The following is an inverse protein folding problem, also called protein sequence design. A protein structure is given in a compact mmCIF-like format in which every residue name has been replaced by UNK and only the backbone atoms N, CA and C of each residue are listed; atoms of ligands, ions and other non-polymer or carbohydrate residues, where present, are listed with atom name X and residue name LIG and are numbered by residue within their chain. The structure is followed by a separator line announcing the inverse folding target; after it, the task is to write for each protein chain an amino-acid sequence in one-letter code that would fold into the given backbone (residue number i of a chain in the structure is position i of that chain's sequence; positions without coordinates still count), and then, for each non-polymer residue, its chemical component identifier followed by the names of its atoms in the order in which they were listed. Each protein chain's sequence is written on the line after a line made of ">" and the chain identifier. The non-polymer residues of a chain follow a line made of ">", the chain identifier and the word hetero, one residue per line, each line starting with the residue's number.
data_IF_131091211967
#
_entry.id   IF_131091211967
#
_cell.length_a   1.000
_cell.length_b   1.000
_cell.length_c   1.000
_cell.angle_alpha   90.00
_cell.angle_beta   90.00
_cell.angle_gamma   90.00
#
_symmetry.space_group_name_H-M   'P 1'
#
loop_
_entity.id
_entity.type
_entity.pdbx_description
1 polymer ?
#
# COMPACT_ATOMS: atom_id res chain seq x y z
N UNK A 1 17.62 -13.35 -10.94
CA UNK A 1 16.57 -14.20 -11.67
C UNK A 1 15.67 -13.27 -11.58
N UNK A 2 15.38 -13.22 -13.62
CA UNK A 2 14.23 -12.05 -13.89
C UNK A 2 13.09 -12.70 -13.83
N UNK A 3 11.78 -11.86 -13.78
CA UNK A 3 10.45 -12.46 -13.81
C UNK A 3 9.96 -13.34 -14.92
N UNK A 4 9.37 -14.14 -14.90
CA UNK A 4 8.79 -14.98 -15.96
C UNK A 4 7.55 -13.85 -16.82
N UNK A 5 7.69 -14.03 -18.18
CA UNK A 5 6.52 -13.52 -18.62
C UNK A 5 5.09 -13.57 -17.90
N UNK A 6 4.75 -14.17 -17.66
CA UNK A 6 3.56 -14.92 -16.73
C UNK A 6 3.85 -14.31 -15.26
N UNK A 7 4.38 -14.17 -14.52
CA UNK A 7 4.55 -13.54 -13.59
C UNK A 7 4.46 -12.04 -13.65
N UNK A 8 5.31 -11.86 -14.76
CA UNK A 8 5.15 -10.18 -15.06
C UNK A 8 3.46 -9.71 -15.38
N UNK A 9 3.04 -10.81 -16.23
CA UNK A 9 1.32 -10.13 -16.82
C UNK A 9 0.48 -10.54 -15.36
N UNK A 10 0.55 -11.10 -15.26
CA UNK A 10 0.17 -11.64 -13.33
C UNK A 10 -0.12 -10.78 -12.48
N UNK A 11 1.09 -10.21 -11.85
CA UNK A 11 1.06 -9.55 -11.05
C UNK A 11 0.71 -7.79 -11.58
N UNK A 12 1.20 -7.58 -12.86
CA UNK A 12 0.25 -6.00 -13.74
C UNK A 12 -1.27 -6.65 -13.96
N UNK A 13 -1.66 -7.37 -14.13
CA UNK A 13 -3.03 -7.63 -13.96
C UNK A 13 -3.85 -7.55 -12.82
N UNK A 14 -3.38 -8.43 -11.37
CA UNK A 14 -3.72 -7.86 -10.62
C UNK A 14 -3.76 -6.61 -10.04
N UNK A 15 -2.42 -5.84 -10.07
CA UNK A 15 -2.60 -4.35 -9.72
C UNK A 15 -3.56 -3.44 -10.94
N UNK A 16 -3.83 -4.06 -11.78
CA UNK A 16 -5.04 -3.34 -12.86
C UNK A 16 -6.29 -4.18 -12.00
N UNK A 17 -6.83 -5.20 -11.53
CA UNK A 17 -7.78 -5.49 -11.16
C UNK A 17 -8.12 -4.56 -9.54
N UNK A 18 -7.08 -4.34 -8.57
CA UNK A 18 -6.55 -3.59 -7.71
C UNK A 18 -7.41 -2.18 -7.80
N UNK A 19 -6.74 -1.57 -9.13
CA UNK A 19 -7.40 -0.04 -9.38
C UNK A 19 -9.04 -0.50 -9.57
N UNK A 20 -9.37 -1.11 -10.51
CA UNK A 20 -10.71 -1.45 -10.82
C UNK A 20 -11.44 -1.48 -9.51
N UNK A 21 -11.32 -2.02 -9.07
CA UNK A 21 -12.19 -2.85 -7.71
C UNK A 21 -11.76 -1.06 -7.04
N UNK A 22 -10.81 -0.60 -6.60
CA UNK A 22 -11.39 0.35 -5.70
C UNK A 22 -12.03 1.51 -6.37
N UNK A 23 -11.91 1.81 -7.87
CA UNK A 23 -12.70 3.05 -8.43
C UNK A 23 -14.51 2.62 -8.41
N UNK A 24 -14.71 0.94 -8.48
CA UNK A 24 -15.94 0.94 -8.59
C UNK A 24 -16.31 1.00 -7.47
N UNK A 25 -16.04 0.41 -6.22
CA UNK A 25 -16.52 0.27 -4.85
C UNK A 25 -16.84 2.20 -4.43
N UNK A 26 -15.54 2.77 -4.66
CA UNK A 26 -15.88 4.14 -4.23
C UNK A 26 -17.11 4.79 -5.26
N UNK A 27 -17.58 4.38 -6.36
CA UNK A 27 -19.34 4.80 -7.27
C UNK A 27 -20.07 4.38 -6.64
N UNK A 28 -20.07 3.08 -5.59
CA UNK A 28 -21.30 2.22 -4.87
C UNK A 28 -21.59 2.94 -3.44
N UNK A 29 -20.89 4.26 -2.84
CA UNK A 29 -20.82 4.52 -1.83
C UNK A 29 -22.07 4.95 -1.08
N UNK A 30 -23.09 4.47 -0.64
CA UNK A 30 -24.31 4.62 -0.26
C UNK A 30 -24.03 5.86 1.75
N UNK A 31 -24.41 6.36 1.64
CA UNK A 31 -24.64 7.11 3.40
C UNK A 31 -23.18 6.63 3.83
N UNK A 32 -22.21 7.73 3.65
CA UNK A 32 -20.87 7.34 4.07
C UNK A 32 -20.96 8.06 5.37
N UNK A 33 -20.28 7.41 6.15
CA UNK A 33 -19.86 7.87 7.64
C UNK A 33 -18.81 9.04 7.83
N UNK A 34 -19.52 10.17 7.57
CA UNK A 34 -18.61 11.80 7.69
C UNK A 34 -17.49 11.51 9.08
N UNK A 35 -16.41 11.59 8.57
CA UNK A 35 -15.30 11.61 9.49
C UNK A 35 -13.90 12.54 8.80
N UNK A 36 -13.67 13.62 10.38
CA UNK A 36 -12.69 14.46 10.09
C UNK A 36 -11.28 14.64 10.21
N UNK A 37 -10.36 15.52 9.78
CA UNK A 37 -9.15 15.42 10.22
C UNK A 37 -8.59 15.70 11.54
N UNK A 38 -8.04 15.16 11.83
CA UNK A 38 -7.49 16.02 13.55
C UNK A 38 -7.05 17.38 13.58
N UNK A 39 -7.36 18.42 14.26
CA UNK A 39 -6.81 19.61 13.69
C UNK A 39 -5.12 20.15 13.82
N UNK A 40 -4.72 19.42 14.69
CA UNK A 40 -3.30 19.07 14.77
C UNK A 40 -2.46 18.75 13.36
N UNK A 41 -3.19 18.29 12.26
CA UNK A 41 -2.46 17.90 10.76
C UNK A 41 -2.34 18.77 10.35
N UNK A 42 -1.55 19.59 9.86
CA UNK A 42 -1.12 20.67 8.75
C UNK A 42 -1.55 20.23 7.63
N UNK A 43 -1.66 20.89 6.63
CA UNK A 43 -2.15 20.63 5.16
C UNK A 43 -1.57 20.89 4.46
N UNK A 44 -0.71 19.68 3.69
CA UNK A 44 0.55 19.92 3.05
C UNK A 44 0.96 19.72 1.37
N UNK A 45 0.14 20.29 0.26
CA UNK A 45 -0.27 19.50 -0.74
C UNK A 45 0.75 19.38 -1.65
N UNK A 46 1.89 20.00 -1.12
CA UNK A 46 3.48 19.61 -1.79
C UNK A 46 3.97 18.08 -1.71
N UNK A 47 3.54 17.78 -0.19
CA UNK A 47 3.91 16.06 0.02
C UNK A 47 3.02 14.87 -0.73
N UNK A 48 2.02 15.46 -1.89
CA UNK A 48 1.69 14.50 -2.66
C UNK A 48 2.60 13.80 -3.51
N UNK A 49 3.98 14.29 -3.65
CA UNK A 49 4.28 13.87 -4.69
C UNK A 49 4.90 12.70 -3.89
N UNK A 50 5.55 12.92 -2.90
CA UNK A 50 6.26 11.57 -2.04
C UNK A 50 5.32 10.60 -1.97
N UNK A 51 4.14 10.86 -1.22
CA UNK A 51 2.60 9.78 -1.56
C UNK A 51 2.64 9.26 -3.48
N UNK A 52 2.83 9.79 -4.26
CA UNK A 52 2.21 9.11 -5.39
C UNK A 52 3.39 8.15 -5.50
N UNK A 53 4.41 9.02 -5.21
CA UNK A 53 6.10 7.90 -5.54
C UNK A 53 6.15 6.92 -4.47
N UNK A 54 5.60 7.11 -3.66
CA UNK A 54 5.09 5.67 -2.88
C UNK A 54 4.26 4.89 -3.46
N UNK A 55 3.18 4.62 -4.02
CA UNK A 55 1.92 4.21 -4.19
C UNK A 55 2.13 3.25 -5.21
N UNK A 56 2.91 4.24 -6.34
CA UNK A 56 3.61 3.27 -7.96
C UNK A 56 5.02 2.70 -7.15
N UNK A 57 6.01 2.93 -6.31
CA UNK A 57 7.29 2.67 -6.37
C UNK A 57 7.30 1.67 -5.46
N UNK A 58 5.82 1.40 -4.35
CA UNK A 58 6.02 0.08 -3.43
C UNK A 58 5.95 -0.48 -4.20
N UNK A 59 4.91 -0.81 -5.62
CA UNK A 59 4.69 -2.47 -6.31
C UNK A 59 5.67 -2.08 -7.08
N UNK A 60 6.56 -1.34 -7.81
CA UNK A 60 7.54 -1.80 -8.75
C UNK A 60 8.97 -2.56 -7.43
N UNK A 61 8.95 -2.09 -6.33
CA UNK A 61 10.11 -2.80 -5.24
C UNK A 61 9.68 -3.88 -5.17
N UNK A 62 8.29 -4.36 -4.83
CA UNK A 62 7.79 -6.05 -5.13
C UNK A 62 8.25 -6.86 -5.59
N UNK A 63 8.33 -6.33 -6.82
CA UNK A 63 9.15 -7.04 -8.27
C UNK A 63 10.62 -7.35 -8.08
N UNK A 64 11.25 -6.65 -7.51
CA UNK A 64 12.63 -5.90 -6.93
C UNK A 64 13.25 -7.46 -5.73
N UNK A 65 12.21 -8.27 -5.10
CA UNK A 65 12.45 -8.78 -3.82
C UNK A 65 13.15 -10.11 -4.50
N UNK A 66 14.24 -10.75 -4.28
CA UNK A 66 15.13 -11.56 -4.92
C UNK A 66 14.20 -12.95 -4.67
N UNK A 67 14.34 -13.20 -3.49
CA UNK A 67 13.15 -14.43 -3.30
C UNK A 67 12.16 -14.53 -3.55
N UNK A 68 11.92 -15.41 -4.34
CA UNK A 68 10.60 -15.76 -5.57
C UNK A 68 9.30 -16.20 -4.28
N UNK A 69 9.86 -16.92 -3.33
CA UNK A 69 8.82 -17.09 -2.31
C UNK A 69 7.69 -16.27 -1.84
N UNK A 70 9.22 -15.37 -1.35
CA UNK A 70 8.76 -14.13 -0.42
C UNK A 70 8.15 -13.31 -1.30
N UNK A 71 8.82 -13.20 -2.41
CA UNK A 71 8.00 -12.31 -3.46
C UNK A 71 6.49 -12.34 -3.50
N UNK A 72 6.32 -13.95 -4.24
CA UNK A 72 5.03 -14.66 -4.02
C UNK A 72 3.93 -13.99 -2.83
N UNK A 73 4.90 -14.46 -1.40
CA UNK A 73 4.29 -13.69 -0.33
C UNK A 73 3.77 -12.86 -0.35
N UNK A 74 4.39 -11.67 -0.76
CA UNK A 74 4.67 -9.97 -0.68
C UNK A 74 2.81 -9.87 -1.45
N UNK A 75 2.82 -10.55 -2.56
CA UNK A 75 1.63 -10.46 -2.96
C UNK A 75 0.42 -10.88 -2.58
N UNK A 76 0.37 -12.45 -2.45
CA UNK A 76 -0.61 -12.71 -1.73
C UNK A 76 -0.95 -11.77 -0.79
N UNK A 77 -0.43 -11.49 0.85
CA UNK A 77 -0.12 -10.85 1.79
C UNK A 77 -1.19 -9.34 1.10
N UNK A 78 -0.86 -8.66 0.41
CA UNK A 78 -1.62 -7.74 -0.18
C UNK A 78 -2.94 -7.66 -0.51
N UNK A 79 -2.80 -8.63 -1.61
CA UNK A 79 -4.09 -8.86 -2.23
C UNK A 79 -5.63 -9.91 -0.86
N UNK A 80 -4.74 -10.22 0.01
CA UNK A 80 -5.40 -10.53 1.49
C UNK A 80 -5.92 -9.69 1.94
N UNK A 81 -4.79 -8.64 2.26
CA UNK A 81 -5.33 -7.24 3.11
C UNK A 81 -5.95 -6.44 2.20
N UNK A 82 -5.56 -6.17 1.07
CA UNK A 82 -6.86 -5.42 0.37
C UNK A 82 -8.36 -5.86 0.25
N UNK A 83 -8.38 -7.22 -0.14
CA UNK A 83 -9.34 -7.99 0.17
C UNK A 83 -10.41 -7.31 1.37
N UNK A 84 -9.82 -7.70 2.56
CA UNK A 84 -10.11 -6.86 3.65
C UNK A 84 -10.55 -6.06 3.67
N UNK A 85 -9.74 -4.72 3.63
CA UNK A 85 -9.98 -3.47 2.94
C UNK A 85 -11.45 -3.11 2.51
N UNK A 86 -10.99 -4.03 1.07
CA UNK A 86 -12.28 -3.59 0.35
C UNK A 86 -13.95 -4.38 1.00
N UNK A 87 -13.46 -4.85 1.76
CA UNK A 87 -15.17 -5.39 2.53
C UNK A 87 -15.62 -4.50 3.74
N UNK A 88 -14.05 -4.31 4.38
CA UNK A 88 -14.59 -2.47 5.25
C UNK A 88 -15.30 -1.63 4.40
N UNK A 89 -14.34 -1.09 3.01
CA UNK A 89 -15.55 -0.15 2.64
C UNK A 89 -16.81 -0.20 2.02
N UNK A 90 -17.00 -1.18 1.89
CA UNK A 90 -18.20 -1.45 0.98
C UNK A 90 -19.21 -1.65 2.34
N UNK A 91 -18.65 -2.14 3.85
CA UNK A 91 -20.29 -2.50 4.63
C UNK A 91 -19.65 -0.83 5.27
N UNK A 92 -18.61 -0.47 5.70
CA UNK A 92 -18.36 0.90 6.61
C UNK A 92 -17.60 1.88 5.53
N UNK A 93 -18.43 2.36 4.63
CA UNK A 93 -17.75 3.51 3.54
C UNK A 93 -18.21 4.74 4.73
N UNK A 94 -16.78 5.49 4.15
CA UNK A 94 -16.47 6.85 4.96
C UNK A 94 -16.29 7.71 3.84
N UNK A 95 -16.17 9.16 4.70
CA UNK A 95 -16.17 10.25 3.71
C UNK A 95 -15.51 11.21 4.43
N UNK A 96 -14.50 11.77 3.88
CA UNK A 96 -13.68 12.94 4.69
C UNK A 96 -13.42 14.12 3.37
N UNK A 97 -13.86 15.12 3.92
CA UNK A 97 -13.96 16.71 2.91
C UNK A 97 -12.20 17.12 3.61
N UNK A 98 -11.72 17.29 1.93
CA UNK A 98 -10.12 17.77 1.73
C UNK A 98 -10.32 19.23 1.31
N UNK A 99 -9.38 19.77 1.90
CA UNK A 99 -9.18 21.57 1.30
C UNK A 99 -9.13 21.42 0.15
N UNK A 100 -9.69 22.68 -0.55
CA UNK A 100 -10.16 23.00 -1.93
C UNK A 100 -8.57 23.89 -1.54
N UNK A 101 -7.43 23.59 -3.15
CA UNK A 101 -6.45 24.60 -3.62
C UNK A 101 -6.54 24.70 -5.11
N UNK A 102 -6.54 25.92 -5.09
CA UNK A 102 -6.49 26.28 -6.12
C UNK A 102 -5.31 25.70 -7.19
N UNK A 103 -5.17 25.56 -8.41
CA UNK A 103 -3.95 24.56 -9.72
C UNK A 103 -3.39 26.17 -9.58
N UNK A 104 -2.23 25.65 -9.24
CA UNK A 104 -0.48 26.33 -9.19
C UNK A 104 0.56 25.65 -9.34
N UNK A 105 1.61 25.59 -9.96
CA UNK A 105 2.66 24.84 -10.50
C UNK A 105 3.48 23.77 -9.41
N UNK A 106 3.13 24.60 -8.05
CA UNK A 106 3.49 23.63 -7.01
C UNK A 106 3.00 23.04 -6.51
N UNK A 107 1.64 23.13 -6.36
CA UNK A 107 0.37 22.06 -5.91
C UNK A 107 -0.04 20.94 -6.84
N UNK A 108 0.11 21.13 -8.64
CA UNK A 108 -0.15 20.76 -9.87
C UNK A 108 -0.18 18.55 -9.30
N UNK A 109 0.58 18.45 -8.31
CA UNK A 109 0.23 16.84 -8.28
C UNK A 109 -0.64 16.49 -7.00
N UNK A 110 -1.13 17.58 -6.63
CA UNK A 110 -2.38 17.16 -5.18
C UNK A 110 -3.48 17.39 -6.29
N UNK A 111 -3.49 18.51 -7.03
CA UNK A 111 -4.72 18.92 -7.80
C UNK A 111 -5.18 17.62 -9.17
N UNK A 112 -3.96 16.94 -9.28
CA UNK A 112 -4.35 15.58 -10.06
C UNK A 112 -4.42 14.64 -9.14
N UNK A 113 -4.20 14.78 -8.13
CA UNK A 113 -4.52 13.55 -7.13
C UNK A 113 -5.84 13.56 -6.91
N UNK A 114 -6.28 15.03 -6.36
CA UNK A 114 -7.81 15.10 -6.07
C UNK A 114 -8.75 15.00 -7.28
N UNK A 115 -8.16 14.93 -8.32
CA UNK A 115 -9.30 15.27 -9.26
C UNK A 115 -9.55 13.50 -9.77
N UNK A 116 -8.60 12.89 -9.49
CA UNK A 116 -8.76 11.05 -9.90
C UNK A 116 -9.15 10.52 -8.94
N UNK A 117 -8.99 10.79 -7.27
CA UNK A 117 -8.99 9.89 -6.59
C UNK A 117 -10.71 10.78 -5.71
N UNK A 118 -11.58 10.20 -5.34
CA UNK A 118 -12.71 10.63 -4.58
C UNK A 118 -12.34 10.56 -3.09
N UNK A 119 -12.54 11.47 -2.30
CA UNK A 119 -12.68 11.63 -0.71
C UNK A 119 -13.76 10.50 0.20
N UNK A 120 -13.79 9.36 -0.20
CA UNK A 120 -14.39 8.25 -0.02
C UNK A 120 -13.58 6.79 0.51
N UNK A 121 -13.69 6.04 1.41
CA UNK A 121 -13.17 4.96 1.32
C UNK A 121 -11.75 5.46 2.21
N UNK A 122 -11.71 5.81 3.21
CA UNK A 122 -10.95 6.36 3.98
C UNK A 122 -10.13 5.93 5.17
N UNK A 123 -11.41 5.05 5.55
CA UNK A 123 -10.81 3.42 6.42
C UNK A 123 -10.98 2.15 6.05
N UNK A 124 -9.87 1.82 6.13
CA UNK A 124 -8.84 1.48 6.04
C UNK A 124 -7.75 2.24 5.52
N UNK A 125 -6.49 2.79 5.54
CA UNK A 125 -5.37 3.60 4.44
C UNK A 125 -5.06 2.92 3.31
N UNK A 126 -5.91 1.94 2.35
CA UNK A 126 -5.41 0.64 1.62
C UNK A 126 -3.78 1.24 0.59
N UNK A 127 -3.51 2.37 0.51
CA UNK A 127 -1.89 2.89 -0.06
C UNK A 127 -0.66 2.33 1.23
N UNK A 128 -1.22 2.01 2.17
CA UNK A 128 -0.20 1.68 3.07
C UNK A 128 0.03 -0.12 3.40
N UNK A 129 -0.83 -0.41 2.37
CA UNK A 129 -0.42 -2.31 2.69
C UNK A 129 0.79 -2.69 2.02
N UNK A 130 1.08 -1.81 0.59
CA UNK A 130 2.24 -2.73 -0.16
C UNK A 130 3.40 -2.00 0.78
N UNK A 131 3.69 -0.73 1.50
CA UNK A 131 4.76 -0.06 1.81
C UNK A 131 5.26 -0.72 2.84
N UNK A 132 4.33 -1.23 3.64
CA UNK A 132 4.45 -2.16 4.92
C UNK A 132 5.12 -3.65 4.58
N UNK A 133 3.93 -4.10 3.94
CA UNK A 133 4.82 -5.41 3.25
C UNK A 133 6.34 -5.64 2.55
N UNK A 134 6.71 -4.09 1.39
CA UNK A 134 8.15 -4.23 1.08
C UNK A 134 8.82 -4.65 2.14
N UNK A 135 8.74 -3.27 3.15
CA UNK A 135 9.65 -3.35 4.69
C UNK A 135 9.89 -4.19 5.42
N UNK A 136 8.92 -4.91 5.23
CA UNK A 136 9.30 -6.43 6.08
C UNK A 136 9.72 -7.49 5.28
N UNK A 137 9.33 -7.25 3.92
CA UNK A 137 10.00 -8.37 2.68
C UNK A 137 11.95 -7.62 2.74
N UNK A 138 12.07 -6.77 2.74
CA UNK A 138 13.17 -6.18 2.29
C UNK A 138 14.44 -6.81 3.26
N UNK A 139 13.45 -6.26 5.09
CA UNK A 139 13.98 -7.09 5.92
C UNK A 139 14.74 -8.18 5.96
N UNK A 140 14.29 -9.33 5.15
CA UNK A 140 14.87 -10.47 5.20
C UNK A 140 15.58 -10.72 4.10
N UNK A 141 15.84 -9.81 2.77
CA UNK A 141 15.66 -10.16 1.22
C UNK A 141 17.31 -8.65 1.02
N UNK A 142 17.02 -8.27 1.77
CA UNK A 142 18.27 -6.68 1.45
C UNK A 142 17.97 -5.75 2.54
N UNK A 143 18.69 -6.41 3.30
CA UNK A 143 18.88 -5.60 4.71
C UNK A 143 19.64 -3.75 4.52
N UNK A 144 20.16 -4.28 3.72
CA UNK A 144 21.18 -2.91 3.40
C UNK A 144 20.44 -1.43 2.31
N UNK A 145 18.81 -2.37 2.25
CA UNK A 145 17.89 -1.36 1.03
C UNK A 145 17.32 -0.32 2.56
N UNK A 146 16.91 -0.86 3.92
CA UNK A 146 16.28 -0.02 4.50
C UNK A 146 16.65 1.06 5.18
N UNK A 147 18.15 1.48 4.91
CA UNK A 147 18.32 2.74 5.39
C UNK A 147 17.60 3.97 4.70
N UNK A 148 17.36 3.64 3.12
CA UNK A 148 16.88 4.50 2.21
C UNK A 148 15.21 4.29 2.17
N UNK A 149 15.09 3.24 2.16
CA UNK A 149 13.62 2.56 1.82
C UNK A 149 12.62 3.24 2.84
N UNK A 150 13.11 2.83 4.00
CA UNK A 150 12.42 3.22 5.61
C UNK A 150 11.95 4.57 5.32
N UNK A 151 13.07 5.49 5.07
CA UNK A 151 12.50 6.85 5.42
C UNK A 151 11.73 7.56 4.24
N UNK A 152 12.10 6.58 2.61
CA UNK A 152 10.93 6.55 1.77
C UNK A 152 10.00 6.64 1.92
N UNK A 153 9.69 5.25 2.38
CA UNK A 153 7.96 5.45 2.88
C UNK A 153 7.37 5.68 3.45
N UNK A 154 7.90 6.35 5.06
CA UNK A 154 7.55 7.08 5.82
C UNK A 154 7.48 8.11 5.56
N UNK A 155 7.59 9.20 4.53
CA UNK A 155 7.99 10.53 3.94
C UNK A 155 6.82 10.16 2.93
N UNK A 156 6.45 9.11 2.57
CA UNK A 156 5.24 8.58 2.02
C UNK A 156 4.00 9.06 2.62
N UNK A 157 4.40 8.18 3.66
CA UNK A 157 3.10 7.76 4.83
C UNK A 157 2.79 9.27 5.65
N UNK A 158 4.19 9.95 5.78
CA UNK A 158 3.49 11.53 6.22
C UNK A 158 3.02 12.26 4.98
N UNK A 159 3.21 11.65 3.85
CA UNK A 159 2.36 12.87 2.46
C UNK A 159 0.86 12.25 2.41
N UNK A 160 0.78 11.20 2.38
CA UNK A 160 -0.93 10.63 2.64
C UNK A 160 -1.62 10.94 4.06
N UNK A 161 -0.86 11.33 5.08
CA UNK A 161 -1.58 12.17 6.14
C UNK A 161 -1.64 13.66 5.83
N UNK A 162 -0.88 14.36 5.60
CA UNK A 162 -0.62 15.71 5.40
C UNK A 162 -1.27 15.92 4.05
N UNK A 163 -1.45 15.50 3.12
CA UNK A 163 -2.67 15.77 2.03
C UNK A 163 -4.09 15.79 2.07
N UNK A 164 -4.63 14.92 3.65
CA UNK A 164 -5.44 14.85 4.04
C UNK A 164 -6.37 13.33 2.72
N UNK A 165 -5.43 12.34 2.26
CA UNK A 165 -6.10 11.45 1.77
C UNK A 165 -6.30 10.25 2.86
N UNK A 166 -6.01 10.25 4.03
CA UNK A 166 -6.07 9.56 5.42
C UNK A 166 -5.90 9.89 6.67
N UNK A 167 -6.49 9.61 7.87
CA UNK A 167 -6.15 10.19 8.78
C UNK A 167 -4.69 9.48 9.33
N UNK A 168 -4.35 9.87 10.82
CA UNK A 168 -3.11 8.97 11.35
C UNK A 168 -3.64 7.69 11.85
N UNK A 169 -5.03 7.71 12.39
CA UNK A 169 -5.57 6.19 13.03
C UNK A 169 -6.09 5.28 11.62
N UNK A 170 -6.33 5.95 10.55
CA UNK A 170 -6.33 5.22 9.49
C UNK A 170 -5.21 4.19 8.35
N UNK A 171 -4.21 5.12 8.66
CA UNK A 171 -2.58 4.53 8.70
C UNK A 171 -2.44 3.77 9.42
N UNK A 172 -3.31 3.58 10.58
CA UNK A 172 -2.20 2.87 11.48
C UNK A 172 -3.02 1.45 11.57
N UNK A 173 -5.06 1.51 10.79
CA UNK A 173 -5.45 0.60 10.76
C UNK A 173 -5.06 -0.40 9.61
N UNK A 174 -4.34 0.10 8.25
CA UNK A 174 -3.72 -0.31 7.27
C UNK A 174 -2.20 -0.65 7.49
N UNK A 175 -1.54 -0.31 8.56
CA UNK A 175 -0.29 -0.90 9.33
C UNK A 175 -0.85 -2.60 9.60
N UNK A 176 -1.41 -2.52 10.58
CA UNK A 176 -2.14 -3.94 10.97
C UNK A 176 -2.50 -4.68 10.70
N UNK A 177 -3.13 -4.18 9.13
CA UNK A 177 -3.59 -5.41 8.19
C UNK A 177 -2.78 -5.74 7.46
N UNK A 178 -1.66 -5.34 7.15
CA UNK A 178 -0.57 -5.19 5.92
C UNK A 178 0.91 -6.23 6.94
N UNK A 179 0.73 -6.06 8.52
CA UNK A 179 1.71 -7.06 9.24
C UNK A 179 0.57 -8.13 9.30
N UNK A 180 -0.64 -8.15 9.42
CA UNK A 180 -1.68 -9.48 9.79
C UNK A 180 -1.52 -10.63 8.57
N UNK A 181 -1.79 -9.36 7.22
CA UNK A 181 -1.68 -10.14 6.28
C UNK A 181 0.18 -11.15 6.13
N UNK A 182 0.59 -9.88 6.27
CA UNK A 182 1.96 -10.45 5.99
C UNK A 182 2.52 -11.58 6.76
N UNK A 183 1.97 -11.81 7.81
CA UNK A 183 2.40 -12.93 8.60
C UNK A 183 1.56 -13.81 8.37
N UNK A 184 0.48 -13.93 7.49
CA UNK A 184 -0.82 -15.04 7.20
C UNK A 184 0.20 -15.77 6.13
N UNK A 185 0.58 -14.85 5.43
CA UNK A 185 1.30 -15.35 3.89
C UNK A 185 2.72 -15.88 4.01
N UNK A 186 3.41 -15.79 5.18
CA UNK A 186 4.50 -15.96 5.37
C UNK A 186 5.76 -15.01 4.93
N UNK A 187 5.47 -13.62 4.56
CA UNK A 187 6.42 -12.91 4.21
C UNK A 187 7.68 -13.00 5.07
N UNK A 188 8.02 -13.06 5.99
CA UNK A 188 9.24 -13.40 7.33
C UNK A 188 9.45 -14.53 7.37
N UNK A 189 9.12 -15.77 6.51
CA UNK A 189 9.43 -16.74 7.10
C UNK A 189 10.76 -17.24 5.69
N UNK A 190 12.06 -17.81 6.62
CA UNK A 190 13.11 -18.60 6.13
C UNK A 190 12.83 -19.68 5.49
N UNK A 191 12.94 -19.70 4.47
CA UNK A 191 13.33 -21.05 3.55
C UNK A 191 13.53 -22.04 4.60
N UNK A 192 13.36 -22.94 5.29
CA UNK A 192 13.67 -24.39 5.79
C UNK A 192 14.57 -24.50 4.38
N UNK A 193 15.48 -24.90 4.25
CA UNK A 193 16.52 -25.25 2.92
C UNK A 193 16.11 -26.77 3.19
N UNK A 194 15.46 -27.44 1.86
CA UNK A 194 14.93 -28.91 1.93
C UNK A 194 16.81 -29.23 1.61
N UNK A 195 17.28 -28.81 2.26
CA UNK A 195 19.00 -29.22 2.34
C UNK A 195 19.15 -30.51 3.32
N UNK A 196 18.45 -30.70 4.42
CA UNK A 196 18.04 -31.83 5.13
C UNK A 196 17.50 -32.87 4.57
N UNK A 197 16.76 -32.58 3.70
CA UNK A 197 15.61 -33.74 3.12
C UNK A 197 16.95 -34.64 2.16
N UNK A 198 17.35 -33.48 1.57
CA UNK A 198 18.62 -34.27 0.50
C UNK A 198 19.82 -35.32 1.55
N UNK A 199 20.28 -34.47 2.71
CA UNK A 199 21.21 -34.78 3.53
C UNK A 199 20.80 -36.15 4.39
N UNK A 200 19.37 -36.21 4.45
CA UNK A 200 18.57 -37.24 4.92
C UNK A 200 18.38 -39.09 3.66
N UNK A 201 18.82 -38.32 2.30
CA UNK A 201 18.83 -39.50 1.53
C UNK A 201 19.55 -39.98 0.62
N UNK A 202 21.25 -39.27 1.18
CA UNK A 202 22.54 -39.63 1.08
C UNK A 202 23.14 -40.74 2.32
#
# INVERSE_FOLDING_TARGET
>A
MTLSRSEKITYLGLFALSCVTYFTISQVVVRPVEVMMPAWVPFLPVLAIPYLLQVVGSYVLALAVRDEARRRACFYAYFLAYGVTCLIWYFYPTVMHRPHVPPGWWNWPYSVMAGLDMPVNVVPAGHILMPVIIIWAFSHDRPEWLWWLVPAEALGMIGIVTTWQHRPVDVLVGILLALGAGWVAGVGKRREVVEEAVAATA
#
